data_IF_335173657884
#
_entry.id   IF_335173657884
#
_cell.length_a   1.000
_cell.length_b   1.000
_cell.length_c   1.000
_cell.angle_alpha   90.00
_cell.angle_beta   90.00
_cell.angle_gamma   90.00
#
_symmetry.space_group_name_H-M   'P 1'
#
loop_
_entity.id
_entity.type
_entity.pdbx_description
1 polymer ?
#
# COMPACT_ATOMS: atom_id res chain seq x y z
N UNK A 1 27.17 2.30 -59.51
CA UNK A 1 26.51 3.21 -58.77
C UNK A 1 25.01 2.96 -58.44
N UNK A 2 24.61 2.51 -58.97
CA UNK A 2 23.19 1.65 -59.03
C UNK A 2 22.92 0.98 -57.23
N UNK A 3 24.11 -0.19 -56.92
CA UNK A 3 23.56 -0.60 -56.11
C UNK A 3 23.58 -0.17 -54.59
N UNK A 4 24.43 0.94 -54.38
CA UNK A 4 24.56 1.85 -52.77
C UNK A 4 23.13 2.68 -53.11
N UNK A 5 22.36 2.91 -53.95
CA UNK A 5 20.94 3.86 -54.11
C UNK A 5 20.10 2.91 -52.85
N UNK A 6 19.72 1.20 -53.57
CA UNK A 6 18.85 0.62 -53.13
C UNK A 6 19.41 0.09 -51.53
N UNK A 7 20.16 0.15 -51.21
CA UNK A 7 21.23 -0.54 -49.69
C UNK A 7 20.62 0.97 -49.03
N UNK A 8 20.78 2.25 -49.08
CA UNK A 8 20.26 3.46 -48.68
C UNK A 8 18.89 3.26 -48.37
N UNK A 9 17.72 3.05 -49.57
CA UNK A 9 16.24 3.01 -49.02
C UNK A 9 15.75 1.76 -48.65
N UNK A 10 16.55 0.66 -48.74
CA UNK A 10 16.25 -0.70 -47.92
C UNK A 10 16.44 -0.14 -46.40
N UNK A 11 17.57 0.26 -46.16
CA UNK A 11 17.59 1.11 -43.86
C UNK A 11 16.99 2.02 -43.78
N UNK A 12 15.96 3.01 -45.04
CA UNK A 12 15.55 3.88 -44.51
C UNK A 12 14.13 3.61 -44.36
N UNK A 13 13.60 2.43 -44.56
CA UNK A 13 12.38 1.43 -44.65
C UNK A 13 12.17 0.42 -43.31
N UNK A 14 13.22 0.08 -42.65
CA UNK A 14 13.98 -0.77 -41.78
C UNK A 14 14.15 0.17 -40.45
N UNK A 15 13.85 1.61 -40.75
CA UNK A 15 13.57 2.55 -39.67
C UNK A 15 12.20 2.88 -38.87
N UNK A 16 11.77 3.00 -39.98
CA UNK A 16 9.95 2.97 -39.74
C UNK A 16 9.03 2.69 -39.36
N UNK A 17 9.07 0.90 -39.56
CA UNK A 17 8.79 -0.17 -39.56
C UNK A 17 8.16 0.47 -37.68
N UNK A 18 6.90 -0.22 -37.29
CA UNK A 18 6.42 -0.25 -35.96
C UNK A 18 7.07 -1.16 -35.46
N UNK A 19 7.47 -1.09 -34.03
CA UNK A 19 7.85 -2.80 -33.23
C UNK A 19 6.71 -3.28 -33.28
N UNK A 20 6.90 -4.70 -34.11
CA UNK A 20 5.67 -5.54 -33.97
C UNK A 20 5.98 -6.34 -32.59
N UNK A 21 5.54 -6.70 -31.47
CA UNK A 21 6.02 -7.58 -30.74
C UNK A 21 5.91 -9.34 -31.47
N UNK A 22 6.85 -10.07 -31.60
CA UNK A 22 7.33 -10.94 -31.72
C UNK A 22 7.61 -12.14 -30.74
N UNK A 23 6.80 -12.49 -30.50
CA UNK A 23 6.46 -13.56 -28.49
C UNK A 23 7.24 -14.86 -29.03
N UNK A 24 8.11 -14.60 -30.30
CA UNK A 24 8.71 -16.09 -30.67
C UNK A 24 10.41 -15.98 -30.06
N UNK A 25 10.70 -14.62 -29.68
CA UNK A 25 11.84 -14.18 -29.30
C UNK A 25 12.61 -14.42 -27.57
N UNK A 26 11.12 -14.67 -26.76
CA UNK A 26 11.36 -15.07 -25.81
C UNK A 26 11.63 -16.80 -25.08
N UNK A 27 12.07 -17.33 -26.45
CA UNK A 27 12.42 -18.89 -26.25
C UNK A 27 13.56 -18.96 -26.31
N UNK A 28 14.70 -17.93 -26.68
CA UNK A 28 16.14 -18.16 -26.87
C UNK A 28 16.92 -17.49 -25.89
N UNK A 29 16.79 -16.33 -24.90
CA UNK A 29 17.04 -15.84 -23.46
C UNK A 29 16.90 -16.26 -22.24
N UNK A 30 16.64 -17.80 -22.68
CA UNK A 30 17.27 -18.74 -21.62
C UNK A 30 18.77 -19.49 -21.63
N UNK A 31 19.40 -17.99 -22.05
CA UNK A 31 20.65 -18.38 -22.13
C UNK A 31 21.88 -18.35 -20.67
N UNK A 32 22.45 -19.29 -20.01
CA UNK A 32 22.72 -19.98 -19.31
C UNK A 32 23.96 -18.79 -18.50
N UNK A 33 23.66 -18.68 -17.30
CA UNK A 33 24.43 -18.13 -16.29
C UNK A 33 24.11 -17.22 -15.47
N UNK A 34 23.04 -16.98 -14.80
CA UNK A 34 22.95 -16.83 -13.30
C UNK A 34 22.63 -17.10 -12.09
N UNK A 35 23.20 -17.74 -11.49
CA UNK A 35 23.45 -18.84 -10.50
C UNK A 35 22.90 -18.07 -9.24
N UNK A 36 21.85 -17.23 -9.60
CA UNK A 36 21.11 -16.57 -8.22
C UNK A 36 19.67 -16.91 -8.31
N UNK A 37 19.67 -17.64 -7.02
CA UNK A 37 18.20 -18.27 -6.57
C UNK A 37 17.46 -17.23 -6.38
N UNK A 38 16.03 -17.43 -6.73
CA UNK A 38 14.82 -16.38 -6.74
C UNK A 38 14.02 -17.03 -6.09
N UNK A 39 12.88 -17.01 -5.47
CA UNK A 39 11.88 -17.33 -4.36
C UNK A 39 10.24 -17.72 -6.14
N UNK A 40 10.12 -18.21 -6.42
CA UNK A 40 8.89 -18.45 -7.34
C UNK A 40 7.98 -17.75 -6.92
N UNK A 41 7.16 -16.95 -8.20
CA UNK A 41 5.49 -16.51 -7.22
C UNK A 41 4.85 -16.90 -6.62
N UNK A 42 4.83 -18.56 -6.67
CA UNK A 42 3.68 -19.24 -5.45
C UNK A 42 4.37 -18.86 -4.28
N UNK A 43 5.67 -19.55 -4.20
CA UNK A 43 6.50 -19.48 -2.88
C UNK A 43 6.48 -18.20 -2.47
N UNK A 44 6.52 -17.18 -3.36
CA UNK A 44 6.82 -15.85 -2.53
C UNK A 44 5.07 -14.80 -2.37
N UNK A 45 4.08 -15.42 -2.65
CA UNK A 45 2.91 -15.33 -2.80
C UNK A 45 2.67 -16.24 -1.41
N UNK A 46 2.76 -17.23 -0.81
CA UNK A 46 2.99 -17.99 0.20
C UNK A 46 3.22 -17.57 1.26
N UNK A 47 4.09 -16.63 1.63
CA UNK A 47 5.05 -16.27 2.42
C UNK A 47 4.57 -14.58 2.73
N UNK A 48 4.67 -13.65 1.95
CA UNK A 48 3.74 -12.47 1.73
C UNK A 48 2.22 -12.95 2.64
N UNK A 49 1.40 -13.30 1.87
CA UNK A 49 0.46 -13.76 2.30
C UNK A 49 0.30 -14.39 3.95
N UNK A 50 0.81 -15.44 4.08
CA UNK A 50 1.59 -15.88 5.70
C UNK A 50 1.58 -14.70 6.60
N UNK A 51 2.36 -13.20 6.08
CA UNK A 51 2.96 -12.51 7.24
C UNK A 51 1.82 -11.32 7.42
N UNK A 52 0.79 -11.14 6.33
CA UNK A 52 -0.22 -10.52 5.88
C UNK A 52 -1.27 -11.14 6.77
N UNK A 53 -1.82 -12.47 6.32
CA UNK A 53 -3.12 -12.73 7.53
C UNK A 53 -2.07 -12.14 8.97
N UNK A 54 -0.99 -12.70 9.31
CA UNK A 54 -0.29 -12.31 10.41
C UNK A 54 -0.50 -10.93 10.72
N UNK A 55 -0.47 -9.72 9.98
CA UNK A 55 -1.14 -8.14 10.24
C UNK A 55 -2.55 -7.81 10.38
N UNK A 56 -3.45 -8.93 9.43
CA UNK A 56 -4.78 -8.91 9.52
C UNK A 56 -5.14 -9.42 10.93
N UNK A 57 -4.26 -9.99 11.89
CA UNK A 57 -5.30 -10.59 13.09
C UNK A 57 -4.30 -9.57 13.75
N UNK A 58 -3.11 -9.14 14.07
CA UNK A 58 -2.37 -8.66 14.96
C UNK A 58 -2.23 -7.52 14.71
N UNK A 59 -1.95 -6.46 14.06
CA UNK A 59 -2.11 -4.95 13.54
C UNK A 59 -2.98 -4.44 14.31
N UNK A 60 -3.12 -3.67 15.40
CA UNK A 60 -3.89 -2.64 16.15
C UNK A 60 -4.34 -1.32 15.09
N UNK A 61 -5.23 -1.07 15.78
CA UNK A 61 -6.06 -0.16 14.36
C UNK A 61 -5.33 1.51 15.61
N UNK A 62 -4.55 1.84 14.55
CA UNK A 62 -3.70 3.41 15.38
C UNK A 62 -4.49 4.52 14.91
N UNK A 63 -5.42 4.47 13.87
CA UNK A 63 -5.90 5.59 13.33
C UNK A 63 -7.82 5.67 14.03
N UNK A 64 -8.66 6.64 14.75
CA UNK A 64 -9.42 7.07 15.00
C UNK A 64 -10.57 6.79 13.54
N UNK A 65 -9.72 7.44 12.44
CA UNK A 65 -10.66 7.55 11.15
C UNK A 65 -11.14 6.21 10.44
N UNK A 66 -10.00 5.23 10.89
CA UNK A 66 -10.45 4.08 10.22
C UNK A 66 -11.59 3.54 11.51
N UNK A 67 -11.64 3.48 12.63
CA UNK A 67 -12.94 3.22 13.04
C UNK A 67 -14.16 3.85 13.19
N UNK A 68 -13.71 5.45 12.86
CA UNK A 68 -14.91 6.03 13.03
C UNK A 68 -15.76 6.25 11.66
N UNK A 69 -14.92 6.65 10.51
CA UNK A 69 -15.34 6.85 9.41
C UNK A 69 -15.28 5.78 8.48
N UNK A 70 -15.05 4.42 8.88
CA UNK A 70 -14.74 2.87 8.58
C UNK A 70 -15.43 1.86 8.66
N UNK A 71 -14.89 1.07 10.05
CA UNK A 71 -15.67 0.25 10.51
C UNK A 71 -16.96 0.72 11.09
N UNK A 72 -17.02 1.69 12.13
CA UNK A 72 -18.44 1.65 12.27
C UNK A 72 -19.75 2.39 11.58
N UNK A 73 -19.46 3.32 10.12
CA UNK A 73 -20.30 3.22 9.21
C UNK A 73 -20.37 2.43 8.45
N UNK A 74 -19.76 1.32 8.24
CA UNK A 74 -19.75 -0.29 7.74
C UNK A 74 -20.70 -0.97 8.30
N UNK A 75 -20.06 -1.28 10.11
CA UNK A 75 -21.24 -2.15 11.22
C UNK A 75 -23.12 -1.31 10.66
N UNK A 76 -23.10 -0.10 10.43
CA UNK A 76 -23.83 0.35 10.65
C UNK A 76 -24.65 0.01 9.11
N UNK A 77 -23.81 0.08 7.87
CA UNK A 77 -24.66 -0.52 7.08
C UNK A 77 -25.09 -2.10 6.74
N UNK A 78 -24.24 -2.53 7.55
CA UNK A 78 -24.73 -4.45 7.86
C UNK A 78 -25.86 -4.54 8.85
N UNK A 79 -25.86 -3.72 10.02
CA UNK A 79 -26.53 -4.08 10.85
C UNK A 79 -27.91 -2.83 11.42
N UNK A 80 -27.84 -1.79 11.14
CA UNK A 80 -28.84 -0.90 11.28
C UNK A 80 -28.27 -0.58 12.67
N UNK A 81 -27.06 -0.83 12.81
CA UNK A 81 -25.95 -0.22 14.42
C UNK A 81 -25.06 0.45 14.15
N UNK A 82 -24.18 1.28 15.34
CA UNK A 82 -23.46 1.88 14.79
C UNK A 82 -23.07 3.56 14.60
N UNK A 83 -21.74 3.79 14.93
CA UNK A 83 -21.68 5.38 14.52
C UNK A 83 -21.57 5.88 13.30
N UNK A 84 -22.69 6.84 12.81
CA UNK A 84 -22.75 7.79 11.56
C UNK A 84 -21.99 8.82 12.30
N UNK A 85 -20.90 9.23 12.02
CA UNK A 85 -19.95 10.68 11.77
C UNK A 85 -20.90 11.50 10.83
N UNK A 86 -20.81 12.89 11.42
CA UNK A 86 -21.02 14.30 10.93
C UNK A 86 -20.91 14.41 9.25
N UNK A 87 -19.79 13.32 8.79
CA UNK A 87 -19.10 13.17 7.39
C UNK A 87 -20.03 12.10 6.66
N UNK A 88 -20.85 11.52 7.38
CA UNK A 88 -21.48 10.65 6.60
C UNK A 88 -23.31 11.27 6.78
N UNK A 89 -23.45 11.84 7.57
CA UNK A 89 -24.81 12.18 7.85
C UNK A 89 -25.52 12.87 6.72
N UNK A 90 -26.58 12.66 6.45
CA UNK A 90 -27.43 13.75 5.43
C UNK A 90 -27.17 14.81 5.41
N UNK A 91 -26.97 15.70 6.87
CA UNK A 91 -26.44 17.02 6.55
C UNK A 91 -25.75 17.13 5.64
N UNK A 92 -24.66 16.78 6.36
CA UNK A 92 -23.26 17.45 5.60
C UNK A 92 -22.95 16.66 4.22
N UNK A 93 -23.02 15.09 4.19
CA UNK A 93 -22.76 14.52 3.27
C UNK A 93 -21.54 14.38 2.29
N UNK A 94 -20.16 14.30 3.34
CA UNK A 94 -19.24 14.72 3.11
C UNK A 94 -18.12 13.45 2.34
N UNK A 95 -18.59 12.48 2.91
CA UNK A 95 -18.22 10.97 2.14
C UNK A 95 -19.08 9.95 1.56
N UNK A 96 -18.52 9.27 0.77
CA UNK A 96 -19.59 8.67 -0.20
C UNK A 96 -19.78 7.03 0.61
N UNK A 97 -20.61 6.71 0.54
CA UNK A 97 -21.28 5.31 1.05
C UNK A 97 -20.44 4.11 -0.54
N UNK A 98 -20.18 4.47 -1.21
CA UNK A 98 -19.88 3.96 -2.46
C UNK A 98 -18.48 2.61 -2.18
N UNK A 99 -17.76 3.80 -1.42
CA UNK A 99 -16.73 2.83 -0.78
C UNK A 99 -16.96 1.60 0.15
N UNK A 100 -17.56 1.76 1.15
CA UNK A 100 -18.29 1.00 1.85
C UNK A 100 -18.79 -0.04 1.68
N UNK A 101 -19.72 0.66 0.66
CA UNK A 101 -20.83 -0.82 -0.31
C UNK A 101 -19.32 -1.95 -1.04
N UNK A 102 -18.14 -1.11 -1.44
CA UNK A 102 -17.47 -1.67 -2.36
C UNK A 102 -16.97 -3.17 -0.92
N UNK A 103 -16.68 -2.76 0.18
CA UNK A 103 -16.48 -4.09 0.92
C UNK A 103 -17.20 -4.56 1.68
N UNK A 104 -18.71 -3.80 1.74
CA UNK A 104 -20.02 -4.26 2.96
C UNK A 104 -20.43 -5.47 1.64
N UNK A 105 -19.98 -5.32 0.12
CA UNK A 105 -20.58 -6.61 -0.29
C UNK A 105 -20.07 -7.90 -0.30
N UNK A 106 -19.03 -8.35 0.17
CA UNK A 106 -17.86 -9.90 0.27
C UNK A 106 -18.62 -10.07 1.16
N UNK A 107 -18.86 -9.02 2.52
CA UNK A 107 -18.89 -9.21 3.82
C UNK A 107 -20.56 -9.90 3.97
N UNK A 108 -21.83 -9.03 3.55
CA UNK A 108 -22.81 -9.59 3.48
C UNK A 108 -22.94 -10.86 2.69
N UNK A 109 -22.24 -11.19 1.59
CA UNK A 109 -21.92 -12.75 0.86
C UNK A 109 -21.22 -13.63 2.24
N UNK A 110 -20.49 -13.54 2.73
CA UNK A 110 -19.62 -14.23 4.09
C UNK A 110 -20.60 -13.92 4.55
N UNK A 111 -21.36 -13.78 5.53
CA UNK A 111 -22.57 -13.32 6.27
C UNK A 111 -23.80 -14.13 5.71
N UNK A 112 -24.29 -14.02 4.53
CA UNK A 112 -24.98 -14.90 4.23
C UNK A 112 -25.04 -16.29 4.05
N UNK A 113 -23.55 -16.84 3.80
CA UNK A 113 -22.86 -18.16 3.61
C UNK A 113 -23.00 -18.72 4.98
N UNK A 114 -22.03 -18.15 6.06
CA UNK A 114 -21.47 -18.84 7.07
C UNK A 114 -22.25 -18.52 8.60
N UNK A 115 -23.53 -17.42 8.31
CA UNK A 115 -24.16 -17.09 9.46
C UNK A 115 -23.06 -17.35 10.40
N UNK A 116 -21.96 -16.19 10.78
CA UNK A 116 -21.08 -15.83 11.57
C UNK A 116 -21.04 -14.61 12.13
N UNK A 117 -20.32 -14.47 13.54
CA UNK A 117 -20.67 -13.53 14.69
C UNK A 117 -19.49 -12.43 13.96
N UNK A 118 -20.27 -10.82 14.42
CA UNK A 118 -19.53 -9.76 13.72
C UNK A 118 -18.19 -9.84 13.46
N UNK A 119 -17.47 -10.40 14.73
CA UNK A 119 -16.07 -10.03 15.06
C UNK A 119 -15.70 -10.82 14.03
N UNK A 120 -16.01 -12.38 13.75
CA UNK A 120 -15.53 -13.33 12.26
C UNK A 120 -15.25 -12.02 11.05
N UNK A 121 -16.99 -11.45 10.92
CA UNK A 121 -16.49 -10.34 9.39
C UNK A 121 -15.81 -9.52 9.52
N UNK A 122 -15.37 -8.52 11.10
CA UNK A 122 -13.98 -8.06 11.02
C UNK A 122 -12.87 -8.47 10.70
N UNK A 123 -12.52 -9.84 10.89
CA UNK A 123 -11.37 -10.65 10.54
C UNK A 123 -11.29 -10.82 8.79
N UNK A 124 -12.54 -11.17 8.79
CA UNK A 124 -12.72 -11.51 7.47
C UNK A 124 -12.29 -10.46 6.12
N UNK A 125 -12.96 -9.54 6.96
CA UNK A 125 -12.66 -8.42 5.59
C UNK A 125 -11.07 -7.87 5.74
N UNK A 126 -10.79 -7.81 7.14
CA UNK A 126 -9.25 -7.95 7.34
C UNK A 126 -8.29 -8.35 7.04
N UNK A 127 -8.82 -9.77 5.97
CA UNK A 127 -8.34 -10.93 5.56
C UNK A 127 -8.23 -10.71 3.98
N UNK A 128 -9.14 -9.84 3.34
CA UNK A 128 -9.32 -9.93 2.57
C UNK A 128 -8.79 -8.56 1.88
N UNK A 129 -8.68 -7.58 2.52
CA UNK A 129 -7.83 -6.72 2.72
C UNK A 129 -6.14 -6.81 2.53
N UNK A 130 -5.31 -8.19 3.46
CA UNK A 130 -3.81 -8.61 3.60
C UNK A 130 -4.24 -9.24 1.78
N UNK A 131 -4.91 -10.12 1.55
CA UNK A 131 -5.07 -11.02 0.20
C UNK A 131 -4.43 -9.96 -0.77
N UNK A 132 -5.37 -9.21 -1.12
CA UNK A 132 -5.61 -8.07 -2.12
C UNK A 132 -4.27 -6.90 -1.85
N UNK A 133 -3.49 -7.23 -0.77
CA UNK A 133 -1.68 -6.15 -0.71
C UNK A 133 -1.13 -7.40 -1.54
N UNK A 134 -1.28 -8.22 -0.58
CA UNK A 134 -0.22 -9.86 -1.18
C UNK A 134 0.03 -9.95 -2.89
N UNK A 135 -1.32 -9.39 -3.00
CA UNK A 135 -1.19 -10.13 -4.79
C UNK A 135 -0.73 -8.70 -5.62
N UNK A 136 -0.61 -7.58 -4.94
CA UNK A 136 -0.02 -6.37 -5.40
C UNK A 136 1.50 -6.65 -5.25
N UNK A 137 1.60 -6.61 -3.84
CA UNK A 137 3.44 -6.95 -3.84
C UNK A 137 3.88 -7.93 -3.96
N UNK A 138 3.70 -9.04 -4.55
CA UNK A 138 4.10 -10.43 -5.25
C UNK A 138 4.60 -10.08 -6.78
N UNK A 139 3.00 -9.07 -7.37
CA UNK A 139 3.52 -8.55 -8.50
C UNK A 139 4.27 -7.84 -8.97
N UNK A 140 4.55 -6.72 -8.21
CA UNK A 140 5.23 -5.29 -7.34
C UNK A 140 6.73 -6.50 -7.98
N UNK A 141 7.47 -7.49 -6.88
CA UNK A 141 8.45 -8.15 -7.05
C UNK A 141 8.88 -8.65 -7.98
N UNK A 142 7.64 -9.95 -8.47
CA UNK A 142 8.09 -10.58 -9.78
C UNK A 142 8.17 -9.62 -11.31
N UNK A 143 7.35 -8.32 -11.25
CA UNK A 143 7.71 -7.48 -12.59
C UNK A 143 9.54 -6.90 -12.29
N UNK A 144 9.59 -6.81 -11.26
CA UNK A 144 11.29 -6.46 -10.67
C UNK A 144 12.28 -7.68 -10.69
N UNK A 145 11.55 -8.63 -11.05
CA UNK A 145 13.08 -9.62 -11.10
C UNK A 145 13.27 -9.44 -13.08
N UNK A 146 12.40 -9.21 -13.44
CA UNK A 146 12.89 -9.33 -15.03
C UNK A 146 13.76 -8.08 -15.17
N UNK A 147 13.90 -6.99 -13.98
CA UNK A 147 14.88 -6.10 -14.34
C UNK A 147 16.49 -6.44 -13.10
N UNK A 148 16.33 -7.56 -13.06
CA UNK A 148 17.51 -8.30 -11.83
C UNK A 148 16.84 -8.97 -11.45
N UNK A 149 17.31 -10.38 -11.03
CA UNK A 149 16.80 -11.11 -9.63
C UNK A 149 17.09 -10.58 -8.58
N UNK A 150 18.02 -10.48 -8.17
CA UNK A 150 18.62 -9.35 -6.98
C UNK A 150 17.96 -8.67 -6.67
N UNK A 151 17.30 -7.21 -7.71
CA UNK A 151 16.30 -6.87 -7.31
C UNK A 151 15.36 -7.23 -6.86
N UNK A 152 14.30 -8.00 -7.33
CA UNK A 152 13.03 -8.70 -6.97
C UNK A 152 13.14 -9.40 -5.50
N UNK A 153 14.82 -10.04 -5.42
CA UNK A 153 14.40 -10.24 -3.80
C UNK A 153 14.78 -9.37 -2.75
N UNK A 154 15.25 -8.35 -3.13
CA UNK A 154 15.59 -7.26 -2.19
C UNK A 154 14.09 -6.52 -1.69
N UNK A 155 13.34 -5.83 -3.20
CA UNK A 155 11.97 -5.51 -3.23
C UNK A 155 11.16 -6.47 -2.04
N UNK A 156 11.40 -7.66 -2.06
CA UNK A 156 10.75 -8.75 -1.63
C UNK A 156 10.47 -8.97 -0.47
N UNK A 157 11.76 -9.13 0.54
CA UNK A 157 12.26 -8.94 1.18
C UNK A 157 12.16 -7.24 2.06
N UNK A 158 12.21 -6.56 1.33
CA UNK A 158 11.60 -5.04 2.38
C UNK A 158 9.86 -5.03 2.22
N UNK A 159 9.50 -5.19 1.09
CA UNK A 159 7.94 -5.46 1.31
C UNK A 159 7.60 -6.18 2.97
N UNK A 160 7.94 -7.46 2.61
CA UNK A 160 7.45 -8.64 3.74
C UNK A 160 7.57 -7.95 4.98
N UNK A 161 9.04 -7.64 5.50
CA UNK A 161 9.35 -7.42 6.70
C UNK A 161 9.13 -5.88 7.40
N UNK A 162 9.12 -4.94 6.30
CA UNK A 162 8.66 -3.51 6.46
C UNK A 162 7.50 -3.40 7.70
N UNK A 163 7.43 -2.69 8.86
CA UNK A 163 6.85 -2.80 9.53
C UNK A 163 5.49 -1.74 9.12
N UNK A 164 6.07 -0.55 8.53
CA UNK A 164 5.12 -0.22 8.06
C UNK A 164 4.07 -0.91 6.81
N UNK A 165 4.55 -1.83 5.99
CA UNK A 165 3.84 -2.64 5.19
C UNK A 165 2.50 -3.14 6.34
N UNK A 166 3.22 -3.73 7.23
CA UNK A 166 2.71 -4.95 8.22
C UNK A 166 1.54 -4.15 9.15
N UNK A 167 1.54 -2.86 8.92
CA UNK A 167 0.06 -1.80 9.86
C UNK A 167 -0.59 -1.50 8.61
N UNK A 168 -0.17 -1.27 7.28
CA UNK A 168 -0.71 -0.53 6.21
C UNK A 168 -1.67 -1.85 5.60
N UNK A 169 -0.86 -2.87 5.61
CA UNK A 169 -1.87 -4.14 4.67
C UNK A 169 -3.13 -4.77 4.43
N UNK A 170 -3.50 -4.22 6.01
CA UNK A 170 -4.70 -4.72 6.67
C UNK A 170 -5.88 -3.67 7.27
N UNK A 171 -5.10 -2.37 7.15
CA UNK A 171 -6.08 -0.72 7.73
C UNK A 171 -6.80 -0.94 6.87
N UNK A 172 -8.29 -0.49 6.72
CA UNK A 172 -9.40 -0.17 6.30
C UNK A 172 -9.66 1.18 6.04
N UNK A 173 -9.34 1.54 5.01
CA UNK A 173 -8.67 3.63 4.77
C UNK A 173 -8.14 3.57 3.23
N UNK A 174 -9.08 4.39 2.59
CA UNK A 174 -8.87 4.57 1.45
C UNK A 174 -7.39 4.55 0.94
N UNK A 175 -6.41 4.90 1.73
CA UNK A 175 -5.22 5.24 1.42
C UNK A 175 -4.14 3.97 0.97
N UNK A 176 -4.57 2.89 1.97
CA UNK A 176 -4.04 1.27 2.10
C UNK A 176 -4.89 0.69 0.31
N UNK A 177 -6.50 1.37 -0.18
CA UNK A 177 -6.62 0.91 -0.88
C UNK A 177 -5.74 1.80 -2.46
N UNK A 178 -5.57 3.27 -2.25
CA UNK A 178 -4.89 3.65 -3.50
C UNK A 178 -3.30 3.31 -2.90
N UNK A 179 -2.63 2.72 -2.48
CA UNK A 179 -1.02 2.10 -1.85
C UNK A 179 -1.02 0.46 -2.41
N UNK A 180 -2.40 -0.21 -2.94
CA UNK A 180 -2.46 -1.92 -3.16
C UNK A 180 -2.74 -1.30 -4.92
N UNK A 181 -3.46 -0.64 -5.07
CA UNK A 181 -3.64 0.28 -6.85
C UNK A 181 -2.59 0.44 -7.59
N UNK A 182 -1.47 1.66 -6.48
CA UNK A 182 -0.57 2.32 -7.01
C UNK A 182 0.87 1.41 -6.59
N UNK A 183 0.59 0.75 -6.07
CA UNK A 183 1.52 -0.50 -6.26
C UNK A 183 1.63 -1.42 -8.15
N UNK A 184 0.13 -1.93 -7.87
CA UNK A 184 -0.31 -2.52 -9.12
C UNK A 184 0.14 -1.96 -10.24
N UNK A 185 -0.35 -0.58 -10.49
CA UNK A 185 -0.09 0.31 -11.46
C UNK A 185 1.36 0.90 -11.84
N UNK A 186 2.65 1.02 -11.14
CA UNK A 186 3.77 0.92 -10.82
C UNK A 186 4.21 -0.19 -11.70
N UNK A 187 3.80 -1.64 -10.92
CA UNK A 187 4.30 -3.19 -11.77
C UNK A 187 3.72 -3.10 -13.32
N UNK A 188 2.23 -2.82 -13.84
CA UNK A 188 2.11 -2.83 -14.68
C UNK A 188 2.83 -1.57 -15.90
N UNK A 189 3.40 -0.25 -15.09
CA UNK A 189 4.19 0.60 -15.96
C UNK A 189 5.44 -0.18 -16.22
N UNK A 190 6.21 -0.88 -15.34
CA UNK A 190 7.45 -1.70 -15.69
C UNK A 190 7.40 -2.61 -17.02
N UNK A 191 5.95 -3.04 -17.01
CA UNK A 191 5.80 -4.01 -17.56
C UNK A 191 5.06 -3.75 -19.21
N UNK A 192 5.33 -2.52 -19.35
CA UNK A 192 4.89 -1.47 -20.29
C UNK A 192 3.61 -1.95 -20.58
N UNK A 193 2.47 -2.77 -19.88
CA UNK A 193 0.96 -2.65 -20.02
C UNK A 193 0.42 -1.12 -19.48
N UNK A 194 0.53 -0.22 -20.33
CA UNK A 194 -0.05 0.52 -20.09
C UNK A 194 -1.71 0.97 -19.89
N UNK A 195 -2.82 0.00 -20.59
CA UNK A 195 -3.89 -0.42 -20.12
C UNK A 195 -4.26 -0.46 -18.46
N UNK A 196 -3.30 -1.80 -18.39
CA UNK A 196 -3.62 -2.22 -16.86
C UNK A 196 -3.17 -0.52 -15.94
N UNK A 197 -1.87 -0.35 -16.25
CA UNK A 197 -1.73 0.81 -15.66
C UNK A 197 -2.53 2.05 -15.34
N UNK A 198 -3.12 2.42 -16.34
CA UNK A 198 -3.68 3.82 -16.53
C UNK A 198 -5.51 2.93 -15.66
N UNK A 199 -6.03 2.03 -15.80
CA UNK A 199 -7.26 1.68 -15.33
C UNK A 199 -6.53 1.46 -13.61
N UNK A 200 -5.59 0.78 -13.15
CA UNK A 200 -5.38 1.18 -11.80
C UNK A 200 -4.82 2.14 -11.30
N UNK A 201 -4.29 3.30 -11.97
CA UNK A 201 -4.40 4.93 -11.81
C UNK A 201 -5.87 5.41 -11.41
N UNK A 202 -6.23 5.43 -12.80
CA UNK A 202 -7.97 5.48 -12.46
C UNK A 202 -8.75 5.06 -11.26
N UNK A 203 -8.39 3.72 -10.86
CA UNK A 203 -9.23 2.85 -9.53
C UNK A 203 -8.95 3.39 -8.37
N UNK A 204 -7.58 3.90 -8.15
CA UNK A 204 -7.00 4.79 -7.32
C UNK A 204 -7.34 5.92 -6.65
N UNK A 205 -7.55 6.76 -8.24
CA UNK A 205 -7.98 7.92 -7.49
C UNK A 205 -9.76 8.27 -8.38
N UNK A 206 -10.21 7.41 -8.27
CA UNK A 206 -11.59 7.18 -8.27
C UNK A 206 -12.32 6.68 -7.63
N UNK A 207 -11.72 5.79 -6.63
CA UNK A 207 -12.74 5.14 -5.49
C UNK A 207 -11.99 5.32 -4.44
N UNK A 208 -10.19 5.45 -4.36
CA UNK A 208 -9.51 5.59 -3.07
C UNK A 208 -9.38 6.98 -2.82
N UNK A 209 -9.25 8.10 -3.58
CA UNK A 209 -9.23 9.34 -3.05
C UNK A 209 -10.82 9.75 -3.59
N UNK A 210 -11.15 11.04 -2.81
CA UNK A 210 -12.58 11.46 -3.27
C UNK A 210 -12.81 12.65 -4.53
N UNK A 211 -11.81 12.78 -4.74
CA UNK A 211 -12.03 13.65 -6.00
C UNK A 211 -12.52 13.00 -7.82
N UNK A 212 -13.31 11.99 -7.00
CA UNK A 212 -13.64 11.78 -8.59
C UNK A 212 -14.61 11.90 -9.28
N UNK A 213 -14.57 12.74 -10.37
CA UNK A 213 -15.34 12.77 -11.33
C UNK A 213 -15.85 12.02 -12.58
N UNK A 214 -15.26 11.22 -12.74
CA UNK A 214 -15.38 10.42 -14.12
C UNK A 214 -16.30 9.39 -13.53
N UNK A 215 -16.62 8.65 -12.11
CA UNK A 215 -17.50 7.77 -11.77
C UNK A 215 -18.69 8.29 -11.20
N UNK A 216 -19.23 9.42 -11.35
CA UNK A 216 -20.19 10.33 -11.34
C UNK A 216 -21.54 9.37 -11.14
N UNK A 217 -21.88 9.07 -12.16
CA UNK A 217 -23.40 8.56 -12.00
C UNK A 217 -23.87 8.10 -10.93
N UNK A 218 -23.13 6.29 -11.44
CA UNK A 218 -23.58 5.45 -10.31
C UNK A 218 -23.40 5.61 -8.89
N UNK A 219 -22.22 6.71 -8.74
CA UNK A 219 -22.01 7.10 -7.00
C UNK A 219 -22.82 8.03 -6.76
N UNK A 220 -23.45 9.28 -7.52
CA UNK A 220 -24.32 10.15 -7.07
C UNK A 220 -25.49 9.34 -6.82
N UNK A 221 -25.87 8.33 -7.80
CA UNK A 221 -27.26 7.71 -7.17
C UNK A 221 -27.12 7.38 -6.38
N UNK A 222 -26.16 6.28 -5.46
CA UNK A 222 -26.00 5.76 -4.48
C UNK A 222 -25.96 6.17 -3.26
N UNK A 223 -25.09 7.40 -3.52
CA UNK A 223 -25.14 7.96 -2.20
C UNK A 223 -26.18 9.26 -2.30
N UNK A 224 -26.99 9.59 -3.51
CA UNK A 224 -28.22 10.18 -3.42
C UNK A 224 -29.53 9.22 -2.39
N UNK A 225 -29.10 8.02 -2.37
CA UNK A 225 -30.28 6.83 -1.79
C UNK A 225 -30.48 7.16 -0.39
N UNK A 226 -28.74 7.09 -0.06
CA UNK A 226 -28.13 6.64 1.06
C UNK A 226 -28.69 8.19 1.99
N UNK A 227 -28.35 9.47 1.53
CA UNK A 227 -28.49 10.70 2.09
C UNK A 227 -30.20 11.30 1.74
N UNK A 228 -31.25 10.50 1.25
CA UNK A 228 -32.54 11.01 0.83
C UNK A 228 -32.55 12.02 -0.11
N UNK A 229 -31.44 12.61 -0.94
CA UNK A 229 -30.98 14.41 -1.11
C UNK A 229 -29.80 13.99 -2.68
N UNK A 230 -30.63 14.49 -3.47
CA UNK A 230 -29.37 14.63 -4.51
C UNK A 230 -27.92 15.65 -3.88
N UNK A 231 -26.98 14.48 -3.80
CA UNK A 231 -25.82 14.50 -3.41
C UNK A 231 -24.53 14.26 -4.42
N UNK A 232 -23.58 14.88 -4.32
CA UNK A 232 -22.44 14.37 -5.03
C UNK A 232 -21.31 14.87 -3.86
N UNK A 233 -20.93 13.66 -3.28
CA UNK A 233 -20.02 13.77 -1.63
C UNK A 233 -18.62 14.60 -2.46
N UNK A 234 -17.90 13.98 -3.77
CA UNK A 234 -17.21 14.27 -4.45
C UNK A 234 -16.62 15.91 -4.65
N UNK A 235 -18.08 16.62 -4.90
CA UNK A 235 -17.85 18.16 -4.71
C UNK A 235 -17.68 18.74 -3.51
N UNK A 236 -19.02 18.28 -2.27
CA UNK A 236 -19.23 18.56 -1.17
C UNK A 236 -17.24 18.79 -0.52
N UNK A 237 -16.81 17.45 -0.53
CA UNK A 237 -15.69 17.54 0.24
C UNK A 237 -15.04 18.80 -0.10
N UNK A 238 -14.58 18.94 -1.27
CA UNK A 238 -14.01 20.12 -2.22
C UNK A 238 -13.91 21.32 -1.48
N UNK A 239 -15.56 21.79 -1.50
CA UNK A 239 -16.18 22.52 -1.06
C UNK A 239 -16.03 22.87 0.27
N UNK A 240 -15.83 21.91 1.14
CA UNK A 240 -15.82 21.90 2.20
C UNK A 240 -14.57 21.88 2.90
N UNK A 241 -13.61 21.32 2.07
CA UNK A 241 -11.75 21.30 2.64
C UNK A 241 -11.02 22.77 2.20
N UNK A 242 -11.86 23.43 0.72
CA UNK A 242 -10.85 24.55 -0.25
C UNK A 242 -11.86 25.58 0.35
N UNK A 243 -13.00 25.64 0.40
CA UNK A 243 -14.05 26.66 0.43
C UNK A 243 -14.59 27.35 1.53
N UNK A 244 -14.56 26.77 2.79
CA UNK A 244 -14.85 26.64 3.84
C UNK A 244 -13.52 27.44 4.98
N UNK A 245 -14.40 28.07 6.25
CA UNK A 245 -12.91 28.71 6.91
C UNK A 245 -12.64 27.99 8.15
N UNK A 246 -12.75 26.79 8.17
CA UNK A 246 -12.26 25.84 8.81
C UNK A 246 -10.91 25.06 8.14
N UNK A 247 -11.27 25.26 6.72
CA UNK A 247 -9.68 24.83 5.63
C UNK A 247 -9.20 23.70 5.85
N UNK A 248 -8.18 22.78 5.07
CA UNK A 248 -7.38 22.16 5.62
C UNK A 248 -6.89 21.73 6.62
N UNK A 249 -6.66 23.05 7.62
CA UNK A 249 -5.98 22.95 9.06
C UNK A 249 -6.95 22.32 9.97
N UNK A 250 -8.25 22.74 9.84
CA UNK A 250 -8.71 22.15 11.23
C UNK A 250 -8.09 21.28 12.16
N UNK A 251 -7.44 20.40 11.85
CA UNK A 251 -6.53 19.17 13.17
C UNK A 251 -5.26 19.70 12.86
N UNK A 252 -4.88 20.75 12.27
CA UNK A 252 -3.66 21.56 12.79
C UNK A 252 -2.62 20.87 11.64
N UNK A 253 -1.08 21.68 11.48
CA UNK A 253 -0.16 21.01 10.52
C UNK A 253 0.80 20.34 11.03
N UNK A 254 1.61 19.33 10.73
CA UNK A 254 2.79 18.40 10.99
C UNK A 254 4.07 18.83 10.31
N UNK A 255 4.72 19.36 11.09
CA UNK A 255 6.51 19.73 10.50
C UNK A 255 7.21 18.64 10.10
N UNK A 256 8.01 19.79 8.76
CA UNK A 256 8.32 18.69 8.03
C UNK A 256 9.65 17.05 8.59
N UNK A 257 9.80 16.92 10.16
CA UNK A 257 10.31 16.20 10.92
C UNK A 257 9.82 15.01 11.10
N UNK A 258 8.23 15.18 11.34
CA UNK A 258 7.32 14.06 11.18
C UNK A 258 7.15 13.25 10.00
N UNK A 259 7.77 13.58 9.11
CA UNK A 259 7.33 13.07 8.30
C UNK A 259 8.60 11.65 8.10
N UNK A 260 9.70 12.70 8.03
CA UNK A 260 10.97 12.31 8.41
C UNK A 260 11.13 10.86 9.27
N UNK A 261 10.38 10.97 10.40
CA UNK A 261 10.39 10.27 11.49
C UNK A 261 9.98 8.89 11.21
N UNK A 262 8.65 8.90 10.42
CA UNK A 262 7.45 8.27 10.15
C UNK A 262 8.18 7.56 9.41
N UNK A 263 8.72 7.77 7.83
CA UNK A 263 9.42 6.97 6.97
C UNK A 263 10.74 6.06 7.79
N UNK A 264 11.55 6.57 9.08
CA UNK A 264 12.29 6.44 9.66
C UNK A 264 12.08 5.22 10.51
N UNK A 265 11.01 5.23 10.73
CA UNK A 265 10.24 4.41 12.03
C UNK A 265 9.82 3.29 11.31
N UNK A 266 8.84 2.78 9.89
CA UNK A 266 8.46 2.15 9.31
C UNK A 266 9.22 1.25 8.67
N UNK A 267 10.36 2.10 7.91
CA UNK A 267 11.24 1.31 7.26
C UNK A 267 12.64 1.68 7.28
N UNK A 268 13.05 2.43 8.77
CA UNK A 268 14.49 2.42 8.87
C UNK A 268 15.62 2.52 7.93
N UNK A 269 16.37 1.72 7.76
CA UNK A 269 17.65 1.85 6.78
C UNK A 269 17.33 1.58 5.75
N UNK A 270 16.11 1.27 5.05
CA UNK A 270 15.06 1.07 4.25
C UNK A 270 15.33 2.51 3.66
N UNK A 271 14.92 3.32 4.56
CA UNK A 271 13.97 4.88 4.00
C UNK A 271 15.62 5.77 4.05
N UNK A 272 16.59 5.32 4.68
CA UNK A 272 17.81 6.33 4.44
C UNK A 272 18.28 5.86 3.15
N UNK A 273 18.14 4.65 2.96
CA UNK A 273 19.00 4.21 1.37
C UNK A 273 17.91 4.49 0.08
N UNK A 274 16.12 4.66 0.23
CA UNK A 274 15.59 5.53 -0.51
C UNK A 274 15.86 6.58 -1.01
N UNK A 275 16.20 7.72 0.02
CA UNK A 275 16.46 9.00 -0.07
C UNK A 275 17.93 9.53 -0.64
N UNK A 276 18.69 7.79 -0.75
CA UNK A 276 19.95 8.30 -1.85
C UNK A 276 20.28 7.65 -2.70
N UNK A 277 18.79 7.06 -3.08
CA UNK A 277 18.69 6.29 -4.55
C UNK A 277 19.15 6.94 -5.72
N UNK A 278 18.68 8.26 -5.84
CA UNK A 278 19.43 8.98 -6.76
C UNK A 278 20.40 9.25 -7.31
N UNK A 279 21.34 9.84 -6.45
CA UNK A 279 22.62 9.71 -6.10
C UNK A 279 23.60 8.54 -6.52
N UNK A 280 23.16 7.43 -5.52
CA UNK A 280 23.26 6.02 -6.13
C UNK A 280 23.07 5.35 -7.16
N UNK A 281 22.06 5.60 -8.32
CA UNK A 281 21.99 5.20 -9.69
C UNK A 281 22.70 6.11 -10.58
N UNK A 282 23.25 7.58 -10.59
CA UNK A 282 23.78 8.37 -10.98
C UNK A 282 24.99 7.99 -10.97
N UNK A 283 25.72 7.99 -9.54
CA UNK A 283 26.93 7.15 -9.46
C UNK A 283 27.21 6.29 -10.28
N UNK A 284 26.36 4.85 -10.18
CA UNK A 284 26.54 3.77 -11.05
C UNK A 284 26.35 3.97 -12.33
N UNK A 285 25.76 4.99 -12.99
CA UNK A 285 25.53 5.35 -14.14
C UNK A 285 26.14 6.35 -14.86
N UNK A 286 27.64 6.51 -13.77
CA UNK A 286 28.63 6.95 -14.84
C UNK A 286 29.72 6.32 -14.64
N UNK A 287 29.37 5.09 -13.84
CA UNK A 287 30.64 3.96 -13.43
C UNK A 287 30.17 3.35 -15.04
N UNK A 288 29.35 2.47 -15.20
CA UNK A 288 28.67 2.05 -16.40
C UNK A 288 28.89 2.85 -17.79
N UNK A 289 28.62 3.66 -17.77
CA UNK A 289 28.25 4.92 -18.96
C UNK A 289 30.12 4.99 -18.82
N UNK A 290 31.05 4.81 -18.31
CA UNK A 290 32.74 4.72 -18.78
C UNK A 290 32.73 2.98 -19.23
N UNK A 291 32.17 1.81 -18.87
CA UNK A 291 32.86 0.58 -19.39
C UNK A 291 31.61 -0.01 -20.07
N UNK A 292 30.47 0.22 -20.75
CA UNK A 292 29.81 -0.69 -21.55
C UNK A 292 28.46 0.78 -22.21
N UNK A 293 27.68 -0.06 -23.45
CA UNK A 293 26.44 0.32 -23.78
C UNK A 293 25.69 0.11 -22.55
N UNK A 294 24.48 1.02 -22.66
CA UNK A 294 23.39 1.12 -21.69
C UNK A 294 22.51 -0.20 -21.67
N UNK A 295 22.38 -0.91 -20.35
CA UNK A 295 21.02 -1.70 -20.71
C UNK A 295 20.22 -0.70 -20.38
N UNK A 296 18.80 -0.43 -21.57
CA UNK A 296 17.98 0.66 -21.74
C UNK A 296 16.57 0.12 -20.49
N UNK A 297 17.15 -0.07 -19.46
CA UNK A 297 16.22 0.27 -18.19
C UNK A 297 15.60 1.28 -17.75
N UNK A 298 14.02 1.56 -16.99
CA UNK A 298 14.13 2.45 -16.19
C UNK A 298 14.58 2.75 -15.06
N UNK A 299 15.78 2.54 -14.43
CA UNK A 299 15.69 2.69 -13.13
C UNK A 299 15.72 4.56 -12.50
N UNK A 300 16.66 5.51 -12.92
CA UNK A 300 16.86 6.48 -13.19
C UNK A 300 15.37 7.19 -12.99
N UNK A 301 14.35 7.56 -13.97
CA UNK A 301 13.44 8.42 -14.71
C UNK A 301 12.35 7.86 -13.44
N UNK A 302 11.86 6.41 -13.23
CA UNK A 302 11.39 5.88 -11.58
C UNK A 302 12.03 6.60 -10.36
N UNK A 303 13.29 6.54 -10.16
CA UNK A 303 13.20 6.65 -8.70
C UNK A 303 13.25 8.50 -8.68
N UNK A 304 13.44 9.56 -9.79
CA UNK A 304 13.06 10.70 -10.11
C UNK A 304 11.27 11.08 -9.86
N UNK A 305 10.96 10.35 -10.47
CA UNK A 305 9.13 10.06 -10.22
C UNK A 305 9.21 9.79 -8.81
N UNK A 306 9.81 8.87 -7.77
CA UNK A 306 9.33 8.89 -6.30
C UNK A 306 9.83 9.82 -5.81
N UNK A 307 10.72 10.72 -6.09
CA UNK A 307 11.17 11.77 -5.50
C UNK A 307 10.50 13.04 -5.97
N UNK A 308 9.59 13.25 -6.78
CA UNK A 308 8.73 14.55 -7.52
C UNK A 308 7.48 13.54 -6.57
N UNK A 309 7.33 12.83 -6.40
CA UNK A 309 5.84 11.98 -5.85
C UNK A 309 5.91 12.43 -4.54
N UNK A 310 7.09 11.87 -3.71
CA UNK A 310 7.32 11.91 -2.64
C UNK A 310 7.42 13.07 -1.90
N UNK A 311 8.56 14.22 -2.81
CA UNK A 311 8.19 15.52 -2.59
C UNK A 311 7.29 16.49 -2.66
N UNK A 312 6.24 16.11 -3.63
CA UNK A 312 4.85 16.41 -4.15
C UNK A 312 3.93 16.06 -2.46
N UNK A 313 3.97 15.02 -2.37
CA UNK A 313 2.99 14.65 -1.40
C UNK A 313 3.72 15.21 0.28
N UNK A 314 5.18 15.54 0.32
CA UNK A 314 5.86 15.94 1.34
C UNK A 314 5.29 17.45 1.52
N UNK A 315 4.80 18.25 0.35
CA UNK A 315 5.40 19.78 0.36
C UNK A 315 4.06 20.55 0.29
N UNK A 316 3.09 19.38 -0.48
CA UNK A 316 1.98 20.30 -1.19
C UNK A 316 0.88 19.69 0.10
N UNK A 317 0.95 18.58 0.84
CA UNK A 317 -0.30 18.03 1.18
C UNK A 317 0.29 18.72 3.05
N UNK A 318 -0.21 19.39 3.83
CA UNK A 318 -0.22 19.73 4.88
C UNK A 318 -0.68 18.44 5.53
N UNK A 319 -0.38 16.98 5.46
CA UNK A 319 -0.35 15.84 5.97
C UNK A 319 -0.65 16.06 7.22
N UNK A 320 -1.47 15.23 7.93
CA UNK A 320 -1.67 15.65 9.85
C UNK A 320 -1.27 14.22 10.07
N UNK A 321 -1.52 13.57 9.10
CA UNK A 321 -1.27 11.98 9.96
C UNK A 321 -0.49 10.93 8.63
N UNK A 322 -0.29 9.84 9.83
CA UNK A 322 1.13 8.51 9.19
C UNK A 322 0.16 7.73 8.03
N UNK A 323 -1.46 7.21 8.06
CA UNK A 323 -2.01 6.56 7.01
C UNK A 323 -2.32 7.23 5.92
N UNK A 324 -1.91 8.75 5.14
CA UNK A 324 -1.40 9.13 3.83
C UNK A 324 -0.41 8.87 3.35
N UNK A 325 0.59 8.54 4.44
CA UNK A 325 1.94 7.56 3.83
C UNK A 325 1.66 6.46 3.68
N UNK A 326 0.73 5.71 3.50
CA UNK A 326 0.71 4.69 3.11
C UNK A 326 1.45 4.10 1.31
N UNK A 327 0.57 4.71 0.38
CA UNK A 327 0.81 4.75 -0.68
C UNK A 327 1.94 4.95 -1.37
N UNK A 328 2.71 5.48 -1.11
CA UNK A 328 4.52 5.67 -0.98
C UNK A 328 5.14 4.39 0.06
N UNK A 329 4.93 3.64 0.77
CA UNK A 329 5.18 2.67 1.41
C UNK A 329 6.08 1.33 0.47
N UNK A 330 5.31 0.81 -0.73
CA UNK A 330 6.00 0.06 -1.94
C UNK A 330 7.12 0.91 -2.50
N UNK A 331 6.82 1.52 -2.53
CA UNK A 331 7.50 2.79 -3.41
C UNK A 331 9.23 3.18 -2.83
N UNK A 332 9.19 3.34 -1.62
CA UNK A 332 10.32 3.38 -0.63
C UNK A 332 10.99 1.81 -0.71
N UNK A 333 10.21 1.07 -0.20
CA UNK A 333 11.01 -0.09 -0.12
C UNK A 333 11.70 -0.63 -2.05
N UNK A 334 10.95 -0.51 -2.91
CA UNK A 334 11.46 -0.25 -4.50
C UNK A 334 12.89 0.60 -4.72
N UNK A 335 12.69 2.17 -3.97
CA UNK A 335 14.03 2.67 -4.11
C UNK A 335 15.10 1.97 -3.49
N UNK A 336 14.74 1.61 -1.98
CA UNK A 336 15.98 0.94 -1.15
C UNK A 336 16.12 -0.36 -1.61
N UNK A 337 15.36 -1.09 -2.11
CA UNK A 337 16.20 -2.08 -3.42
C UNK A 337 17.38 -1.84 -4.57
N UNK A 338 16.85 -0.71 -5.13
CA UNK A 338 17.55 -0.07 -6.24
C UNK A 338 18.87 0.40 -5.69
N UNK A 339 19.19 1.18 -4.78
CA UNK A 339 20.35 1.54 -4.23
C UNK A 339 20.97 0.41 -3.62
N UNK A 340 20.73 -0.41 -2.77
CA UNK A 340 21.29 -1.46 -2.30
C UNK A 340 21.82 -2.44 -3.55
N UNK A 341 21.25 -2.34 -4.43
CA UNK A 341 21.87 -2.95 -5.59
C UNK A 341 22.64 -2.36 -6.62
N UNK A 342 22.64 -0.95 -6.51
CA UNK A 342 23.73 -0.01 -7.38
C UNK A 342 24.92 0.22 -6.34
N UNK A 343 24.57 0.01 -4.50
CA UNK A 343 25.48 -0.32 -3.92
C UNK A 343 26.57 -1.44 -4.54
N UNK A 344 26.23 -2.50 -4.23
CA UNK A 344 26.70 -3.64 -4.91
C UNK A 344 27.69 -3.75 -5.76
N UNK A 345 26.73 -3.39 -7.25
CA UNK A 345 27.55 -2.99 -8.69
C UNK A 345 28.35 -2.11 -8.72
N UNK A 346 28.11 -0.75 -7.60
CA UNK A 346 29.58 0.29 -7.25
C UNK A 346 30.49 -0.17 -6.92
N UNK A 347 30.37 -1.10 -5.68
CA UNK A 347 31.78 -2.14 -4.69
C UNK A 347 32.47 -3.07 -5.89
N UNK A 348 31.29 -3.71 -6.82
CA UNK A 348 32.22 -4.40 -7.70
C UNK A 348 32.84 -3.61 -8.90
N UNK A 349 32.83 -2.90 -9.29
CA UNK A 349 33.29 -2.05 -10.08
C UNK A 349 34.54 -1.42 -9.97
N UNK A 350 34.33 -0.63 -8.62
CA UNK A 350 35.38 0.37 -7.80
C UNK A 350 36.73 -0.66 -7.46
N UNK A 351 36.42 -1.80 -6.45
CA UNK A 351 36.92 -2.69 -5.58
C UNK A 351 37.47 -3.97 -6.31
N UNK A 352 36.67 -4.52 -6.91
CA UNK A 352 36.87 -5.99 -7.48
C UNK A 352 37.52 -5.97 -8.65
N UNK A 353 37.30 -5.07 -9.00
CA UNK A 353 37.69 -4.53 -10.89
C UNK A 353 38.15 -5.82 -11.86
N UNK A 354 37.00 -6.91 -11.83
CA UNK A 354 36.87 -8.42 -12.75
C UNK A 354 36.27 -7.72 -13.26
N UNK A 355 36.35 -8.00 -14.57
CA UNK A 355 35.59 -7.27 -16.30
C UNK A 355 33.86 -9.03 -16.46
N UNK A 356 34.24 -9.80 -15.72
CA UNK A 356 33.77 -10.87 -16.41
C UNK A 356 33.11 -11.86 -15.38
N UNK A 357 32.80 -11.12 -13.86
CA UNK A 357 32.56 -11.98 -13.15
C UNK A 357 30.69 -11.57 -12.17
N UNK A 358 29.98 -11.96 -12.23
CA UNK A 358 28.97 -11.46 -11.46
C UNK A 358 29.04 -10.83 -10.20
N UNK A 359 29.32 -9.60 -10.24
CA UNK A 359 28.68 -9.07 -8.90
C UNK A 359 28.67 -9.51 -7.71
N UNK A 360 27.31 -10.43 -7.85
CA UNK A 360 26.87 -11.33 -6.81
C UNK A 360 27.80 -11.84 -5.97
N UNK A 361 28.45 -12.89 -6.51
CA UNK A 361 29.36 -13.37 -6.19
C UNK A 361 30.68 -12.93 -4.77
N UNK A 362 30.83 -11.74 -5.15
CA UNK A 362 31.63 -11.00 -4.20
C UNK A 362 30.56 -9.81 -3.62
N UNK A 363 29.39 -9.83 -3.49
CA UNK A 363 28.82 -8.40 -2.82
C UNK A 363 27.59 -8.72 -2.32
N UNK A 364 27.44 -10.30 -2.45
CA UNK A 364 26.70 -10.77 -1.60
C UNK A 364 26.29 -10.80 0.15
N UNK A 365 27.06 -10.63 0.45
CA UNK A 365 27.49 -10.26 2.09
C UNK A 365 27.00 -8.79 2.43
N UNK A 366 27.12 -7.85 1.26
CA UNK A 366 26.31 -6.89 1.54
C UNK A 366 24.67 -6.81 1.42
N UNK A 367 23.94 -6.99 0.62
CA UNK A 367 22.72 -7.27 0.49
C UNK A 367 22.19 -8.13 1.93
N UNK A 368 23.20 -9.05 2.09
CA UNK A 368 22.85 -9.65 3.54
C UNK A 368 22.89 -9.39 4.70
N UNK A 369 23.79 -8.57 4.95
CA UNK A 369 24.41 -8.10 6.27
C UNK A 369 23.11 -6.81 6.03
N UNK A 370 22.71 -5.94 5.19
CA UNK A 370 21.82 -4.75 4.79
C UNK A 370 20.40 -5.42 5.42
N UNK A 371 20.05 -6.50 4.50
CA UNK A 371 18.89 -7.10 5.03
C UNK A 371 18.50 -7.77 6.47
N UNK A 372 19.57 -8.18 6.87
CA UNK A 372 19.44 -8.66 7.92
C UNK A 372 19.43 -7.84 9.54
N UNK A 373 20.00 -6.76 8.69
CA UNK A 373 19.97 -5.22 10.04
C UNK A 373 18.55 -5.00 9.93
N UNK A 374 18.24 -4.53 8.48
CA UNK A 374 16.97 -4.13 8.49
C UNK A 374 15.84 -5.02 8.77
N UNK A 375 15.34 -6.52 9.05
CA UNK A 375 14.85 -7.45 9.21
C UNK A 375 14.62 -7.14 11.00
N UNK A 376 15.74 -7.07 11.96
CA UNK A 376 15.67 -7.07 13.23
C UNK A 376 15.30 -5.85 13.65
N UNK A 377 15.64 -4.69 12.97
CA UNK A 377 14.92 -3.46 13.46
C UNK A 377 12.89 -3.54 13.52
N UNK A 378 13.30 -3.78 12.38
CA UNK A 378 11.63 -4.06 11.61
C UNK A 378 10.73 -5.30 12.51
N UNK A 379 11.11 -5.98 12.53
CA UNK A 379 10.70 -7.11 13.18
C UNK A 379 10.58 -6.57 14.90
N UNK A 380 11.49 -6.02 15.54
CA UNK A 380 11.80 -5.50 16.78
C UNK A 380 9.97 -4.28 17.02
N UNK A 381 10.51 -3.55 15.83
CA UNK A 381 9.43 -2.53 15.98
C UNK A 381 7.92 -2.93 15.67
N UNK A 382 7.49 -4.09 15.24
CA UNK A 382 6.29 -4.64 14.55
C UNK A 382 5.72 -5.25 15.92
N UNK A 383 6.56 -5.98 16.86
CA UNK A 383 6.46 -6.70 17.80
C UNK A 383 6.45 -5.79 18.93
N UNK A 384 6.91 -4.46 19.36
CA UNK A 384 6.63 -3.47 20.34
C UNK A 384 5.23 -2.77 20.28
N UNK A 385 5.28 -2.54 18.69
CA UNK A 385 3.74 -2.13 18.51
C UNK A 385 2.78 -2.71 18.96
N UNK A 386 3.01 -4.34 18.86
CA UNK A 386 1.61 -5.55 19.30
C UNK A 386 1.89 -5.80 20.84
N UNK A 387 3.21 -5.66 21.86
CA UNK A 387 2.87 -5.63 23.25
C UNK A 387 2.52 -4.32 23.57
N UNK A 388 2.70 -3.23 22.90
CA UNK A 388 2.41 -1.95 23.76
C UNK A 388 1.14 -1.68 23.49
N UNK A 389 0.50 -2.09 22.38
CA UNK A 389 -0.58 -1.27 21.76
C UNK A 389 -2.13 -2.70 21.47
N UNK A 390 -1.82 -3.44 22.06
CA UNK A 390 -3.27 -4.71 21.80
C UNK A 390 -3.94 -4.97 22.82
N UNK A 391 -3.84 -3.86 23.53
CA UNK A 391 -4.41 -4.43 25.23
C UNK A 391 -5.91 -3.30 24.66
N UNK A 392 -6.06 -2.43 23.82
CA UNK A 392 -8.24 -2.33 23.41
C UNK A 392 -8.46 -3.28 22.78
N UNK A 393 -8.14 -4.15 21.35
CA UNK A 393 -9.23 -4.94 20.89
C UNK A 393 -9.18 -6.18 21.60
N UNK A 394 -8.11 -6.55 22.95
CA UNK A 394 -8.36 -7.77 23.77
C UNK A 394 -9.30 -7.36 24.89
N UNK A 395 -9.63 -6.38 25.51
CA UNK A 395 -10.45 -5.69 26.62
C UNK A 395 -11.64 -5.71 25.62
N UNK A 396 -11.63 -5.10 24.56
CA UNK A 396 -13.33 -4.97 23.76
C UNK A 396 -13.72 -6.71 24.16
N UNK A 397 -12.63 -7.61 23.03
CA UNK A 397 -13.39 -9.03 23.28
C UNK A 397 -13.92 -9.89 24.30
N UNK A 398 -12.90 -9.16 25.87
CA UNK A 398 -13.34 -9.72 26.69
C UNK A 398 -14.66 -9.15 27.48
N UNK A 399 -14.70 -7.80 27.09
CA UNK A 399 -16.02 -7.31 27.80
C UNK A 399 -17.11 -8.19 26.71
N UNK A 400 -17.08 -8.27 25.77
CA UNK A 400 -17.99 -8.68 24.36
C UNK A 400 -18.14 -10.24 25.06
N UNK A 401 -17.43 -10.95 25.31
CA UNK A 401 -17.60 -12.70 26.01
C UNK A 401 -18.56 -12.14 27.72
N UNK A 402 -18.38 -11.53 28.59
CA UNK A 402 -18.52 -10.89 29.63
C UNK A 402 -20.47 -10.51 29.74
N UNK A 403 -20.45 -9.79 28.59
CA UNK A 403 -21.91 -9.43 27.97
C UNK A 403 -22.81 -10.67 27.35
N UNK A 404 -22.25 -12.02 27.25
CA UNK A 404 -23.19 -12.54 26.67
C UNK A 404 -23.30 -13.89 27.55
N UNK A 405 -22.26 -13.62 28.70
CA UNK A 405 -22.45 -14.67 29.85
C UNK A 405 -22.82 -14.85 31.00
N UNK A 406 -24.27 -14.87 31.17
CA UNK A 406 -25.37 -14.37 31.79
C UNK A 406 -24.74 -15.28 33.62
N UNK A 407 -23.76 -15.92 33.49
CA UNK A 407 -23.59 -16.09 34.63
C UNK A 407 -22.22 -15.38 35.70
N UNK A 408 -21.51 -14.75 34.25
CA UNK A 408 -20.32 -13.76 34.63
C UNK A 408 -21.43 -12.38 35.62
N UNK A 409 -22.20 -11.76 34.16
CA UNK A 409 -23.46 -10.78 34.67
C UNK A 409 -24.51 -11.30 35.50
N UNK A 410 -24.86 -10.70 36.15
CA UNK A 410 -26.39 -11.08 37.23
C UNK A 410 -27.12 -10.07 36.18
N UNK A 411 -27.19 -9.31 35.31
CA UNK A 411 -28.09 -8.02 34.75
C UNK A 411 -28.68 -8.91 33.69
N UNK A 412 -29.78 -8.39 33.45
CA UNK A 412 -30.86 -8.76 32.42
C UNK A 412 -30.52 -7.96 31.33
N UNK A 413 -30.58 -9.16 30.22
CA UNK A 413 -30.12 -9.04 28.90
C UNK A 413 -30.36 -7.94 28.17
N UNK A 414 -31.39 -6.82 28.28
CA UNK A 414 -31.57 -5.42 28.36
C UNK A 414 -31.87 -4.75 28.96
N UNK A 415 -30.52 -4.85 30.45
CA UNK A 415 -30.14 -3.92 31.01
C UNK A 415 -28.94 -2.91 30.24
N UNK A 416 -29.39 -1.46 30.46
CA UNK A 416 -28.44 -0.77 29.42
C UNK A 416 -27.52 -0.25 30.16
N UNK A 417 -26.16 -0.90 29.76
CA UNK A 417 -24.85 -0.71 30.56
C UNK A 417 -23.82 0.24 30.02
N UNK A 418 -23.64 1.27 30.79
CA UNK A 418 -22.64 2.24 29.82
C UNK A 418 -21.63 1.90 30.78
N UNK A 419 -20.96 2.12 29.69
CA UNK A 419 -19.35 1.68 28.89
C UNK A 419 -18.79 3.15 29.29
N UNK A 420 -17.65 3.48 30.51
CA UNK A 420 -16.91 4.48 30.09
C UNK A 420 -15.44 4.21 29.83
N UNK A 421 -15.10 5.39 28.75
CA UNK A 421 -13.85 4.66 28.13
C UNK A 421 -12.87 6.04 28.34
N UNK A 422 -12.99 6.68 28.79
CA UNK A 422 -12.21 7.87 29.95
C UNK A 422 -11.67 8.75 28.66
N UNK A 423 -10.37 8.97 28.51
CA UNK A 423 -9.92 9.64 27.16
C UNK A 423 -8.73 8.75 26.53
N UNK A 424 -9.06 7.42 26.56
CA UNK A 424 -8.72 6.72 25.60
C UNK A 424 -9.70 6.15 24.62
N UNK A 425 -10.60 7.01 24.56
CA UNK A 425 -11.86 6.67 23.62
C UNK A 425 -11.85 6.48 21.82
N UNK A 426 -10.20 6.79 21.60
CA UNK A 426 -9.94 6.81 20.13
C UNK A 426 -9.51 5.82 19.53
N UNK A 427 -9.01 4.64 21.19
CA UNK A 427 -8.48 3.43 20.50
C UNK A 427 -9.51 2.12 20.41
N UNK A 428 -10.91 2.70 20.78
CA UNK A 428 -12.30 2.12 20.29
C UNK A 428 -12.11 1.45 19.46
N UNK A 429 -11.74 0.02 19.20
CA UNK A 429 -12.02 -1.12 18.07
C UNK A 429 -12.69 -0.82 16.61
N UNK A 430 -13.94 -1.16 17.61
CA UNK A 430 -15.32 -1.05 16.33
C UNK A 430 -16.48 -2.08 17.54
N UNK A 431 -17.64 -1.38 16.76
CA UNK A 431 -18.97 -1.97 17.28
C UNK A 431 -19.14 -3.61 16.96
N UNK A 432 -18.01 -3.95 15.94
CA UNK A 432 -18.32 -5.65 15.46
C UNK A 432 -17.56 -5.92 16.97
N UNK A 433 -16.66 -5.89 17.69
CA UNK A 433 -16.49 -6.06 19.08
C UNK A 433 -17.34 -5.95 20.35
N UNK A 434 -18.10 -4.96 20.63
CA UNK A 434 -18.52 -4.36 21.62
C UNK A 434 -19.95 -3.71 20.98
N UNK A 435 -20.99 -3.83 20.92
CA UNK A 435 -22.15 -3.31 20.31
C UNK A 435 -22.81 -1.93 21.38
N UNK A 436 -22.19 -0.69 20.78
CA UNK A 436 -22.63 0.27 21.80
C UNK A 436 -23.88 0.51 21.17
N UNK A 437 -25.26 1.31 22.31
CA UNK A 437 -26.20 1.28 22.14
C UNK A 437 -25.91 2.63 22.38
N UNK A 438 -25.95 3.69 21.83
CA UNK A 438 -26.20 4.97 21.80
C UNK A 438 -27.52 5.12 22.06
N UNK A 439 -28.43 5.73 22.76
CA UNK A 439 -29.39 6.42 22.79
C UNK A 439 -29.19 7.16 21.72
N UNK A 440 -30.93 7.07 21.02
CA UNK A 440 -31.13 8.06 19.77
C UNK A 440 -31.44 10.02 20.77
#
# INVERSE_FOLDING_TARGET
METTSKVKTEIARERNAPIEYNPVINEEFDGEDSNTWMPSMYTSFKLVLSLRLCAAVWSNISDCDEVYNYWEPLHYLLYGKGFQTWEYSPLYAIRSYAYLWLHALPCCIYDVFFQTNKVFIFYYLRCLLALCCTMTEVYLSWCMSHFGQNIGRLVITFLILSSGMFLSAAAFLPSSFAMYLSTAALASWFMQDYKLAILFTAASTLVGWPFAALLGIPLIYVDSLHFGKFVFAPLNIVLYNVFTSHGPDLYGTEPCTFYFLNGFLNMNIVFLAALVSIPALFALRTIEGVQRKVSDGPPFYLCLLLYIYGCWYFFLLHIKEERFLFPIYPMICLAGAFTVDAVQKIYHYVLVKRRFTDYLDYTSWISLSFCTAFCIISLSRTIILYKGYHAPIETFVELNKISIDEDKHPLPPEYPVNVCMGKEWYRFPSSFFFCLITGS
#
